data_IF_872499830998
#
_entry.id   IF_872499830998
#
_cell.length_a   1.000
_cell.length_b   1.000
_cell.length_c   1.000
_cell.angle_alpha   90.00
_cell.angle_beta   90.00
_cell.angle_gamma   90.00
#
_symmetry.space_group_name_H-M   'P 1'
#
loop_
_entity.id
_entity.type
_entity.pdbx_description
1 polymer ?
#
# COMPACT_ATOMS: atom_id res chain seq x y z
N UNK A 1 30.25 -80.58 -46.54
CA UNK A 1 30.88 -79.58 -45.20
C UNK A 1 30.72 -78.37 -45.87
N UNK A 2 29.81 -77.44 -45.56
CA UNK A 2 29.69 -75.94 -46.06
C UNK A 2 28.34 -74.88 -45.09
N UNK A 3 29.08 -74.74 -44.28
CA UNK A 3 28.00 -73.89 -43.40
C UNK A 3 27.64 -72.61 -43.95
N UNK A 4 26.61 -72.03 -44.02
CA UNK A 4 26.16 -70.80 -44.66
C UNK A 4 25.72 -70.02 -43.41
N UNK A 5 26.26 -68.60 -43.04
CA UNK A 5 26.13 -67.68 -41.85
C UNK A 5 25.19 -66.72 -42.84
N UNK A 6 23.54 -66.78 -41.97
CA UNK A 6 22.76 -65.60 -41.97
C UNK A 6 23.24 -64.34 -40.91
N UNK A 7 22.89 -63.42 -41.97
CA UNK A 7 22.97 -62.19 -40.97
C UNK A 7 21.61 -61.49 -41.01
N UNK A 8 21.40 -61.23 -39.82
CA UNK A 8 20.46 -60.33 -39.41
C UNK A 8 20.86 -58.97 -39.29
N UNK A 9 20.40 -57.92 -39.94
CA UNK A 9 19.98 -56.74 -39.85
C UNK A 9 18.83 -56.38 -38.95
N UNK A 10 19.09 -55.84 -37.83
CA UNK A 10 18.41 -55.17 -37.10
C UNK A 10 18.33 -53.93 -37.35
N UNK A 11 17.36 -53.01 -37.79
CA UNK A 11 16.82 -51.44 -38.07
C UNK A 11 16.66 -51.12 -37.01
N UNK A 12 17.60 -50.49 -35.63
CA UNK A 12 16.64 -49.98 -34.52
C UNK A 12 16.32 -48.59 -35.56
N UNK A 13 15.02 -48.56 -34.88
CA UNK A 13 14.33 -47.01 -35.57
C UNK A 13 14.51 -46.34 -34.02
N UNK A 14 15.13 -45.10 -34.51
CA UNK A 14 15.43 -43.90 -33.18
C UNK A 14 13.74 -43.30 -33.30
N UNK A 15 12.85 -42.94 -32.39
CA UNK A 15 11.92 -42.45 -32.13
C UNK A 15 12.38 -41.37 -31.43
N UNK A 16 12.41 -40.22 -32.50
CA UNK A 16 12.30 -38.64 -31.77
C UNK A 16 11.00 -38.28 -31.48
N UNK A 17 10.75 -38.53 -30.01
CA UNK A 17 9.73 -37.59 -29.19
C UNK A 17 10.41 -36.44 -29.28
N UNK A 18 9.17 -35.63 -30.19
CA UNK A 18 9.17 -34.27 -30.05
C UNK A 18 8.82 -33.81 -28.64
N UNK A 19 9.83 -32.80 -27.22
CA UNK A 19 8.66 -32.49 -26.51
C UNK A 19 8.46 -31.64 -26.80
N UNK A 20 7.16 -31.52 -27.20
CA UNK A 20 6.78 -30.39 -26.91
C UNK A 20 6.43 -29.44 -25.50
N UNK A 21 7.79 -28.99 -25.29
CA UNK A 21 7.25 -27.72 -24.20
C UNK A 21 6.33 -26.54 -24.81
N UNK A 22 4.79 -26.85 -23.53
CA UNK A 22 3.82 -26.27 -23.76
C UNK A 22 4.73 -24.94 -22.39
N UNK A 23 5.09 -23.71 -23.43
CA UNK A 23 5.12 -22.42 -23.04
C UNK A 23 3.77 -22.17 -22.44
N UNK A 24 3.26 -22.88 -21.07
CA UNK A 24 2.08 -22.35 -20.42
C UNK A 24 2.58 -20.61 -19.95
N UNK A 25 1.79 -19.43 -21.10
CA UNK A 25 1.52 -18.26 -20.44
C UNK A 25 1.72 -18.50 -18.95
N UNK A 26 2.67 -17.79 -18.50
CA UNK A 26 2.24 -17.22 -17.13
C UNK A 26 1.17 -16.39 -16.83
N UNK A 27 -0.40 -16.87 -16.28
CA UNK A 27 -1.21 -16.12 -16.47
C UNK A 27 -0.82 -15.11 -15.20
N UNK A 28 -0.95 -14.04 -15.59
CA UNK A 28 -0.43 -12.58 -14.95
C UNK A 28 -1.01 -12.63 -13.50
N UNK A 29 -0.93 -12.99 -12.68
CA UNK A 29 -2.38 -13.21 -11.73
C UNK A 29 -1.98 -12.13 -10.75
N UNK A 30 -3.09 -11.51 -11.04
CA UNK A 30 -3.34 -9.81 -9.88
C UNK A 30 -3.35 -10.30 -8.29
N UNK A 31 -2.41 -9.23 -7.94
CA UNK A 31 -2.26 -9.56 -6.61
C UNK A 31 -3.73 -8.65 -5.99
N UNK A 32 -4.26 -9.59 -5.20
CA UNK A 32 -5.65 -8.83 -4.37
C UNK A 32 -5.30 -8.18 -3.10
N UNK A 33 -5.79 -7.11 -3.08
CA UNK A 33 -5.40 -5.81 -2.51
C UNK A 33 -6.73 -5.24 -1.66
N UNK A 34 -6.43 -4.68 -0.70
CA UNK A 34 -7.47 -3.73 0.20
C UNK A 34 -6.28 -2.76 0.57
N UNK A 35 -6.73 -1.29 0.66
CA UNK A 35 -5.86 -0.01 1.26
C UNK A 35 -6.72 0.59 2.28
N UNK A 36 -6.25 0.64 3.41
CA UNK A 36 -6.75 1.34 4.42
C UNK A 36 -5.81 2.73 4.66
N UNK A 37 -6.56 3.72 4.31
CA UNK A 37 -5.76 5.32 4.20
C UNK A 37 -6.36 6.08 4.46
N UNK A 38 -5.60 7.19 5.69
CA UNK A 38 -5.87 8.50 5.70
C UNK A 38 -5.87 9.55 5.28
N UNK A 39 -6.02 9.56 4.29
CA UNK A 39 -6.57 10.64 3.11
C UNK A 39 -6.81 12.15 3.36
N UNK A 40 -6.20 13.35 3.21
CA UNK A 40 -6.71 14.03 3.91
C UNK A 40 -5.76 14.34 5.33
N UNK A 41 -4.99 14.12 5.96
CA UNK A 41 -3.84 14.17 7.27
C UNK A 41 -2.75 15.13 6.28
N UNK A 42 -1.91 13.80 5.31
CA UNK A 42 -0.78 14.50 4.39
C UNK A 42 -1.23 14.52 2.48
N UNK A 43 -0.32 14.22 2.36
CA UNK A 43 -0.53 14.35 0.72
C UNK A 43 0.05 13.31 -0.30
N UNK A 44 0.65 12.68 0.68
CA UNK A 44 1.26 11.24 0.15
C UNK A 44 -0.09 9.82 -0.12
N UNK A 45 -1.19 9.74 0.62
CA UNK A 45 -1.93 8.92 0.21
C UNK A 45 -2.42 9.12 -0.92
N UNK A 46 -2.69 10.41 -1.77
CA UNK A 46 -3.53 10.72 -3.29
C UNK A 46 -1.64 9.88 -3.79
N UNK A 47 -1.08 9.68 -3.85
CA UNK A 47 0.00 9.24 -4.57
C UNK A 47 -0.53 7.65 -4.38
N UNK A 48 -0.40 7.12 -3.45
CA UNK A 48 -0.69 5.85 -3.47
C UNK A 48 -1.76 5.73 -3.50
N UNK A 49 -2.99 6.30 -3.44
CA UNK A 49 -4.66 5.48 -4.15
C UNK A 49 -4.35 5.37 -5.76
N UNK A 50 -3.73 6.76 -6.24
CA UNK A 50 -3.48 6.60 -7.89
C UNK A 50 -2.79 6.04 -7.92
N UNK A 51 -1.45 5.26 -7.75
CA UNK A 51 -0.58 4.17 -7.93
C UNK A 51 -1.49 2.88 -7.40
N UNK A 52 -1.97 2.55 -6.61
CA UNK A 52 -2.92 1.46 -6.68
C UNK A 52 -3.82 1.45 -7.49
N UNK A 53 -4.42 2.16 -7.51
CA UNK A 53 -5.63 2.35 -8.67
C UNK A 53 -5.08 2.00 -10.63
N UNK A 54 -4.13 2.34 -11.02
CA UNK A 54 -3.68 2.34 -11.91
C UNK A 54 -3.07 1.54 -12.05
N UNK A 55 -2.53 0.88 -11.04
CA UNK A 55 -1.27 -0.76 -11.45
C UNK A 55 -2.16 -1.84 -11.77
N UNK A 56 -1.93 -2.42 -13.30
CA UNK A 56 -2.59 -3.41 -13.44
C UNK A 56 -2.37 -5.07 -12.74
N UNK A 57 -1.22 -5.24 -11.97
CA UNK A 57 -0.53 -5.67 -11.34
C UNK A 57 -1.74 -5.97 -9.96
N UNK A 58 -2.36 -4.78 -9.62
CA UNK A 58 -3.10 -5.43 -9.10
C UNK A 58 -4.93 -5.44 -8.53
N UNK A 59 -5.82 -6.49 -8.39
CA UNK A 59 -6.90 -6.83 -7.71
C UNK A 59 -7.51 -6.15 -6.89
N UNK A 60 -7.91 -4.75 -6.80
CA UNK A 60 -8.18 -3.65 -5.97
C UNK A 60 -9.42 -3.92 -5.52
N UNK A 61 -9.86 -4.94 -4.37
CA UNK A 61 -11.11 -5.36 -3.58
C UNK A 61 -12.14 -3.96 -2.78
N UNK A 62 -11.08 -3.17 -2.41
CA UNK A 62 -11.46 -1.84 -1.86
C UNK A 62 -10.61 -0.90 -1.49
N UNK A 63 -11.39 0.10 -0.83
CA UNK A 63 -10.25 1.21 -0.17
C UNK A 63 -10.90 1.52 0.95
N UNK A 64 -10.70 1.73 2.17
CA UNK A 64 -10.85 1.87 3.18
C UNK A 64 -10.76 3.18 3.79
N UNK A 65 -11.60 4.06 3.97
CA UNK A 65 -10.44 5.13 5.08
C UNK A 65 -10.31 4.99 6.80
N UNK A 66 -9.29 5.93 6.75
CA UNK A 66 -8.65 5.46 8.42
C UNK A 66 -8.69 6.86 9.09
N UNK A 67 -8.94 7.05 10.43
CA UNK A 67 -8.73 8.72 10.67
C UNK A 67 -7.34 8.84 11.46
N UNK A 68 -7.48 10.08 11.04
CA UNK A 68 -6.40 10.71 12.11
C UNK A 68 -6.73 12.03 12.94
N UNK A 69 -5.76 12.65 13.84
CA UNK A 69 -6.13 13.55 14.53
C UNK A 69 -5.96 14.97 13.93
N UNK A 70 -5.37 15.32 13.18
CA UNK A 70 -5.23 16.09 11.69
C UNK A 70 -6.33 16.63 10.86
N UNK A 71 -7.46 15.35 10.72
CA UNK A 71 -8.61 15.85 10.48
C UNK A 71 -9.87 15.52 11.08
N UNK A 72 -10.62 16.73 10.28
CA UNK A 72 -11.89 17.02 10.97
C UNK A 72 -13.00 15.95 11.46
N UNK A 73 -12.91 16.42 12.74
CA UNK A 73 -14.26 14.87 13.14
C UNK A 73 -15.47 14.96 12.32
N UNK A 74 -16.43 13.98 12.61
CA UNK A 74 -15.52 12.66 13.08
C UNK A 74 -14.69 11.99 11.41
N UNK A 75 -13.59 11.73 11.96
CA UNK A 75 -12.10 11.93 10.91
C UNK A 75 -12.49 10.78 9.98
N UNK A 76 -12.90 9.51 10.58
CA UNK A 76 -12.89 8.56 9.44
C UNK A 76 -13.74 8.59 8.36
N UNK A 77 -14.93 9.40 8.83
CA UNK A 77 -15.86 9.94 7.45
C UNK A 77 -15.62 10.89 6.87
N UNK A 78 -14.18 12.19 7.08
CA UNK A 78 -14.33 13.35 6.77
C UNK A 78 -13.46 12.66 5.39
N UNK A 79 -11.85 11.77 6.27
CA UNK A 79 -11.91 10.98 5.56
C UNK A 79 -12.35 10.05 4.05
N UNK A 80 -13.30 9.57 4.64
CA UNK A 80 -14.04 9.03 3.33
C UNK A 80 -14.76 9.72 2.11
N UNK A 81 -14.92 10.99 2.58
CA UNK A 81 -15.14 12.24 1.38
C UNK A 81 -14.32 12.43 0.49
N UNK A 82 -13.53 12.90 1.57
CA UNK A 82 -11.82 12.81 0.83
C UNK A 82 -11.63 12.24 -0.57
N UNK A 83 -12.11 10.71 -0.11
CA UNK A 83 -11.46 9.65 -0.51
C UNK A 83 -12.34 9.55 -2.01
N UNK A 84 -13.61 9.62 -1.44
CA UNK A 84 -14.39 10.13 -2.89
C UNK A 84 -13.91 11.19 -3.92
N UNK A 85 -13.84 12.03 -3.65
CA UNK A 85 -12.86 13.60 -3.95
C UNK A 85 -12.17 12.84 -4.61
N UNK A 86 -11.04 12.53 -4.06
CA UNK A 86 -9.53 11.72 -5.24
C UNK A 86 -10.27 10.53 -6.13
N UNK A 87 -10.96 9.60 -5.44
CA UNK A 87 -10.89 8.61 -6.54
C UNK A 87 -12.34 8.96 -8.46
N UNK A 88 -13.17 9.66 -7.47
CA UNK A 88 -14.41 10.32 -8.62
C UNK A 88 -14.05 11.42 -9.12
N UNK A 89 -13.65 12.54 -9.08
CA UNK A 89 -12.94 13.74 -9.28
C UNK A 89 -11.61 14.84 -9.54
N UNK A 90 -10.72 13.81 -8.56
CA UNK A 90 -9.45 14.35 -9.32
C UNK A 90 -8.58 13.07 -10.19
N UNK A 91 -9.27 11.64 -10.11
CA UNK A 91 -8.57 10.57 -10.82
C UNK A 91 -9.68 10.79 -12.21
N UNK A 92 -10.90 10.68 -11.86
CA UNK A 92 -12.25 10.87 -12.81
C UNK A 92 -12.54 9.88 -12.82
N UNK A 93 -12.08 8.46 -11.98
CA UNK A 93 -12.71 7.37 -12.20
C UNK A 93 -14.11 7.05 -11.79
N UNK A 94 -15.01 6.73 -13.12
CA UNK A 94 -16.51 6.27 -12.71
C UNK A 94 -16.86 5.59 -12.18
N UNK A 95 -15.81 4.31 -12.48
CA UNK A 95 -16.12 2.70 -12.32
C UNK A 95 -14.79 2.47 -11.56
N UNK A 96 -14.55 2.63 -10.48
CA UNK A 96 -13.52 2.15 -9.55
C UNK A 96 -14.46 0.89 -7.85
N UNK A 97 -13.10 0.29 -7.35
CA UNK A 97 -13.74 -0.35 -6.25
C UNK A 97 -14.48 0.18 -4.98
N UNK A 98 -15.12 -0.37 -4.44
CA UNK A 98 -16.12 -0.04 -2.99
C UNK A 98 -14.85 0.87 -2.95
N UNK A 99 -15.06 1.66 -2.12
CA UNK A 99 -14.85 3.16 -1.19
C UNK A 99 -15.86 2.46 0.04
N UNK A 100 -15.01 2.69 1.32
CA UNK A 100 -15.56 2.09 2.28
C UNK A 100 -14.97 3.26 3.41
N UNK A 101 -16.10 3.67 4.46
CA UNK A 101 -16.26 4.65 5.52
C UNK A 101 -15.49 3.45 6.71
N UNK A 102 -14.30 4.16 7.39
CA UNK A 102 -13.59 3.27 8.31
C UNK A 102 -13.56 4.30 10.08
N UNK A 103 -13.82 3.37 10.81
CA UNK A 103 -13.67 4.23 12.04
C UNK A 103 -13.14 5.57 12.34
N UNK A 104 -13.46 6.47 13.05
CA UNK A 104 -12.92 7.75 13.56
C UNK A 104 -12.50 7.71 14.90
N UNK A 105 -12.29 6.58 15.56
CA UNK A 105 -11.81 6.83 17.01
C UNK A 105 -10.61 5.62 17.13
N UNK A 106 -9.53 5.96 17.86
CA UNK A 106 -8.35 4.55 18.18
C UNK A 106 -9.04 3.50 19.38
N UNK A 107 -8.87 2.55 19.13
CA UNK A 107 -9.07 1.31 20.29
C UNK A 107 -8.98 2.21 21.56
N UNK A 108 -9.33 1.87 22.32
CA UNK A 108 -9.75 1.90 23.92
C UNK A 108 -8.01 0.72 24.45
N UNK A 109 -8.53 -0.12 24.10
CA UNK A 109 -7.48 -1.20 24.18
C UNK A 109 -6.82 -2.11 23.33
N UNK A 110 -5.77 -2.93 23.48
CA UNK A 110 -5.49 -3.72 21.86
C UNK A 110 -6.23 -5.24 22.59
N UNK A 111 -7.42 -5.18 22.80
CA UNK A 111 -7.91 -6.39 23.02
C UNK A 111 -9.90 -5.94 22.57
N UNK A 112 -9.66 -4.93 23.11
CA UNK A 112 -11.19 -4.73 22.51
C UNK A 112 -11.07 -3.76 20.90
N UNK A 113 -11.88 -4.42 20.04
CA UNK A 113 -11.86 -3.77 19.04
C UNK A 113 -13.39 -2.80 18.77
N UNK A 114 -13.94 -1.80 17.57
CA UNK A 114 -14.61 -1.15 16.96
C UNK A 114 -15.39 -1.42 15.89
N UNK A 115 -16.59 -1.34 16.28
CA UNK A 115 -17.07 -1.61 14.60
C UNK A 115 -17.08 -0.30 13.97
N UNK A 116 -17.01 -0.44 12.59
CA UNK A 116 -17.10 0.24 11.71
C UNK A 116 -17.65 -0.80 9.97
N UNK A 117 -17.98 0.33 9.06
CA UNK A 117 -18.14 -0.41 8.00
C UNK A 117 -17.21 -0.86 7.23
N UNK A 118 -15.80 0.05 7.26
CA UNK A 118 -14.75 -0.65 7.13
C UNK A 118 -14.55 -2.14 7.57
N UNK A 119 -14.12 -2.30 8.78
CA UNK A 119 -14.40 -4.08 9.99
C UNK A 119 -15.11 -5.12 9.13
N UNK A 120 -16.66 -4.76 9.04
CA UNK A 120 -17.31 -5.38 8.25
C UNK A 120 -17.01 -6.13 6.97
N UNK A 121 -16.65 -5.09 6.09
CA UNK A 121 -16.08 -5.29 4.73
C UNK A 121 -15.04 -6.19 4.95
N UNK A 122 -13.87 -5.76 5.83
CA UNK A 122 -12.59 -6.58 5.83
C UNK A 122 -12.86 -7.66 6.01
N UNK A 123 -13.46 -8.22 6.87
CA UNK A 123 -13.97 -9.34 7.38
C UNK A 123 -14.67 -10.61 6.54
N UNK A 124 -15.72 -9.39 5.45
CA UNK A 124 -16.51 -10.26 4.68
C UNK A 124 -15.59 -10.74 3.34
N UNK A 125 -14.75 -9.92 3.11
CA UNK A 125 -14.06 -9.69 1.90
C UNK A 125 -12.77 -10.67 1.89
N UNK A 126 -11.95 -10.71 3.51
CA UNK A 126 -11.45 -12.15 3.49
C UNK A 126 -11.79 -13.74 3.87
N UNK A 127 -12.92 -14.14 3.63
CA UNK A 127 -13.50 -15.71 3.51
C UNK A 127 -13.77 -15.70 2.11
N UNK A 128 -13.08 -15.00 1.37
CA UNK A 128 -12.73 -15.62 -0.21
C UNK A 128 -11.32 -15.85 0.14
N UNK A 129 -10.59 -16.07 1.12
CA UNK A 129 -9.30 -16.48 0.42
C UNK A 129 -8.93 -17.11 1.75
N UNK A 130 -7.52 -17.90 1.72
CA UNK A 130 -7.02 -19.19 2.73
C UNK A 130 -5.23 -18.40 2.89
N UNK A 131 -4.92 -19.93 3.25
CA UNK A 131 -3.83 -19.73 3.86
C UNK A 131 -2.68 -20.02 2.99
N UNK A 132 -3.14 -20.34 1.76
CA UNK A 132 -1.91 -20.27 0.76
C UNK A 132 -2.23 -19.71 -0.28
N UNK A 133 -3.71 -18.79 -0.34
CA UNK A 133 -3.49 -17.57 -1.02
C UNK A 133 -4.56 -16.16 -0.27
N UNK A 134 -4.00 -15.47 0.34
CA UNK A 134 -4.34 -14.41 1.34
C UNK A 134 -4.42 -13.22 0.68
N UNK A 135 -5.20 -12.32 1.24
CA UNK A 135 -5.83 -11.08 1.03
C UNK A 135 -4.53 -9.83 1.28
N UNK A 136 -3.77 -9.35 0.26
CA UNK A 136 -3.10 -8.21 1.29
C UNK A 136 -3.70 -7.07 1.71
N UNK A 137 -3.54 -6.52 3.01
CA UNK A 137 -4.16 -5.85 3.17
C UNK A 137 -2.76 -4.27 3.69
N UNK A 138 -2.67 -3.71 2.34
CA UNK A 138 -2.02 -2.27 3.17
C UNK A 138 -2.36 -1.11 4.13
N UNK A 139 -1.57 -0.83 5.32
CA UNK A 139 -2.06 -0.06 5.55
C UNK A 139 -1.09 1.08 5.97
N UNK A 140 -1.61 2.46 5.55
CA UNK A 140 -1.30 3.95 5.04
C UNK A 140 -1.41 5.15 6.00
N UNK A 141 -2.30 4.74 6.86
CA UNK A 141 -2.76 5.51 7.82
C UNK A 141 -3.27 4.58 9.45
N UNK A 142 -3.93 4.67 10.47
CA UNK A 142 -4.13 4.26 11.65
C UNK A 142 -4.72 2.60 11.19
N UNK A 143 -4.18 1.85 11.82
CA UNK A 143 -4.28 0.64 11.55
C UNK A 143 -6.09 -0.18 12.68
N UNK A 144 -6.51 0.90 13.04
CA UNK A 144 -7.82 0.36 13.64
C UNK A 144 -8.53 -0.93 13.25
N UNK A 145 -9.15 -0.31 11.91
CA UNK A 145 -10.34 -1.37 11.45
C UNK A 145 -9.34 -2.68 10.97
N UNK A 146 -8.17 -2.57 10.58
CA UNK A 146 -7.59 -3.74 10.48
C UNK A 146 -7.66 -4.90 11.81
N UNK A 147 -6.90 -4.31 13.11
CA UNK A 147 -6.98 -4.34 14.36
C UNK A 147 -8.49 -5.20 14.90
N UNK A 148 -9.40 -4.01 14.55
CA UNK A 148 -10.87 -4.59 14.90
C UNK A 148 -11.44 -5.76 14.58
N UNK A 149 -11.07 -6.07 12.83
CA UNK A 149 -11.07 -7.38 12.20
C UNK A 149 -10.52 -8.60 12.62
N UNK A 150 -9.37 -8.42 13.12
CA UNK A 150 -8.31 -9.40 14.04
C UNK A 150 -8.98 -9.66 15.29
N UNK A 151 -9.66 -8.63 16.04
CA UNK A 151 -10.40 -9.10 17.10
C UNK A 151 -11.49 -9.66 17.03
N UNK A 152 -12.40 -9.11 16.16
CA UNK A 152 -13.66 -9.60 16.42
C UNK A 152 -13.93 -11.04 15.30
N UNK A 153 -12.56 -11.41 14.66
CA UNK A 153 -12.54 -12.59 13.75
C UNK A 153 -11.03 -12.94 13.77
N UNK A 154 -10.40 -13.62 15.13
CA UNK A 154 -9.08 -14.21 15.13
C UNK A 154 -8.73 -14.92 13.61
N UNK A 155 -9.82 -15.78 13.35
CA UNK A 155 -9.28 -16.48 11.99
C UNK A 155 -8.66 -15.66 10.82
N UNK A 156 -9.56 -14.35 11.04
CA UNK A 156 -8.84 -13.57 9.70
C UNK A 156 -7.25 -13.54 9.32
N UNK A 157 -6.46 -13.78 10.39
CA UNK A 157 -5.16 -14.26 10.58
C UNK A 157 -4.75 -14.80 9.11
N UNK A 158 -5.48 -16.22 9.04
CA UNK A 158 -5.09 -17.14 8.23
C UNK A 158 -5.31 -16.85 7.16
N UNK A 159 -6.01 -15.67 6.60
CA UNK A 159 -6.49 -15.16 5.10
C UNK A 159 -6.20 -14.21 4.73
N UNK A 160 -5.28 -13.47 5.22
CA UNK A 160 -4.69 -11.92 4.74
C UNK A 160 -3.42 -11.92 5.30
N UNK A 161 -2.66 -11.02 4.55
CA UNK A 161 -1.19 -10.60 5.31
C UNK A 161 -0.98 -8.81 5.00
N UNK A 162 -0.15 -8.45 6.03
CA UNK A 162 -0.67 -6.96 6.27
C UNK A 162 0.90 -6.56 5.66
N UNK A 163 1.24 -5.43 4.85
CA UNK A 163 1.76 -4.24 4.55
C UNK A 163 2.03 -2.92 5.12
N UNK A 164 2.07 -2.50 6.15
CA UNK A 164 2.13 -1.23 7.09
C UNK A 164 3.13 -0.46 6.76
N UNK A 165 3.23 0.66 6.48
CA UNK A 165 3.74 2.10 6.41
C UNK A 165 3.74 2.39 8.52
N UNK A 166 4.80 2.09 8.71
CA UNK A 166 4.53 2.85 10.19
C UNK A 166 6.23 2.57 10.90
N UNK A 167 6.59 3.41 12.08
CA UNK A 167 7.63 3.22 13.03
C UNK A 167 8.87 4.49 12.03
N UNK A 168 9.94 4.22 13.00
CA UNK A 168 10.42 5.40 12.82
C UNK A 168 11.63 4.67 12.20
N UNK A 169 11.94 3.80 12.48
CA UNK A 169 12.74 2.35 12.35
C UNK A 169 12.93 1.24 12.66
N UNK A 170 13.46 -0.36 12.74
CA UNK A 170 13.34 -1.18 13.29
C UNK A 170 13.81 -1.31 14.56
N UNK A 171 14.51 -0.16 15.56
CA UNK A 171 14.24 -0.28 16.78
C UNK A 171 12.65 0.34 17.36
N UNK A 172 11.99 0.76 16.61
CA UNK A 172 10.58 1.50 16.96
C UNK A 172 10.67 2.82 16.87
N UNK A 173 9.98 3.71 17.88
CA UNK A 173 10.18 5.13 17.91
C UNK A 173 8.54 6.27 17.14
N UNK A 174 8.66 6.99 17.54
CA UNK A 174 7.21 7.62 17.12
C UNK A 174 7.37 8.11 15.77
N UNK A 175 6.35 7.39 15.34
CA UNK A 175 5.99 7.47 13.88
C UNK A 175 4.23 7.39 14.07
N UNK A 176 3.81 8.48 13.09
CA UNK A 176 2.36 9.34 12.97
C UNK A 176 1.51 8.15 13.16
N UNK A 177 1.78 6.94 12.09
CA UNK A 177 0.59 6.09 11.75
C UNK A 177 0.41 5.09 12.96
N UNK A 178 1.59 4.99 13.72
CA UNK A 178 1.84 4.22 15.24
C UNK A 178 1.21 5.01 16.22
N UNK A 179 1.25 6.08 16.29
CA UNK A 179 1.07 7.22 17.47
C UNK A 179 -0.72 7.35 17.17
N UNK A 180 -0.99 7.17 16.06
CA UNK A 180 -2.73 7.18 15.84
C UNK A 180 -3.58 5.98 16.76
N UNK A 181 -3.00 4.92 16.80
CA UNK A 181 -3.45 4.41 17.50
C UNK A 181 -2.44 2.80 17.76
N UNK A 182 -2.21 3.04 18.80
CA UNK A 182 -0.76 2.14 19.55
C UNK A 182 -1.67 0.85 20.04
N UNK A 183 -2.92 1.00 20.43
CA UNK A 183 -3.21 -0.26 20.66
C UNK A 183 -3.34 -1.22 19.34
N UNK A 184 -3.97 -0.95 18.41
CA UNK A 184 -4.39 -1.19 16.90
C UNK A 184 -3.22 -1.83 16.87
N UNK A 185 -2.08 -1.57 16.54
CA UNK A 185 -0.88 -1.90 16.35
C UNK A 185 -0.50 -2.64 17.48
N UNK A 186 -0.72 -2.51 18.78
CA UNK A 186 -0.41 -3.87 19.65
C UNK A 186 -0.88 -5.14 19.25
N UNK A 187 -2.33 -5.15 18.80
CA UNK A 187 -3.38 -5.79 18.69
C UNK A 187 -2.86 -7.00 17.31
N UNK A 188 -2.17 -6.22 15.63
CA UNK A 188 -1.95 -6.90 15.21
C UNK A 188 -0.35 -7.22 15.45
N UNK A 189 0.46 -6.55 16.07
CA UNK A 189 1.78 -7.14 16.60
C UNK A 189 1.80 -8.64 17.72
N UNK A 190 0.75 -8.52 18.35
CA UNK A 190 0.63 -9.73 19.29
C UNK A 190 -0.02 -11.04 18.32
N UNK A 191 -0.94 -10.75 17.20
CA UNK A 191 -1.35 -11.71 16.22
C UNK A 191 -0.03 -12.48 15.38
N UNK A 192 -0.66 -13.55 14.64
CA UNK A 192 -0.38 -14.14 13.93
C UNK A 192 -0.41 -13.96 12.44
N UNK A 193 -0.82 -12.68 12.08
CA UNK A 193 -0.64 -12.02 11.06
C UNK A 193 0.32 -11.96 10.12
N UNK A 194 0.67 -12.52 8.83
CA UNK A 194 2.02 -12.16 8.01
C UNK A 194 2.21 -10.56 8.35
N UNK A 195 3.28 -10.00 8.84
CA UNK A 195 3.20 -8.44 9.24
C UNK A 195 5.01 -8.16 8.05
N UNK A 196 4.57 -7.34 7.38
CA UNK A 196 5.81 -6.42 6.85
C UNK A 196 5.49 -4.74 7.28
N UNK A 197 6.50 -4.55 7.60
CA UNK A 197 6.55 -2.86 7.72
C UNK A 197 7.33 -2.47 6.85
N UNK A 198 7.24 -1.15 6.64
CA UNK A 198 7.99 -0.05 5.55
C UNK A 198 8.22 0.98 6.58
N UNK A 199 9.46 1.22 7.29
CA UNK A 199 9.53 2.13 8.38
C UNK A 199 10.11 3.37 7.43
N UNK A 200 10.31 4.67 8.97
CA UNK A 200 10.05 5.88 8.19
C UNK A 200 11.66 6.38 7.89
N UNK A 201 12.65 5.77 8.54
CA UNK A 201 13.74 5.77 8.00
C UNK A 201 14.41 5.71 6.17
N UNK A 202 13.68 4.19 6.07
CA UNK A 202 13.30 3.96 4.87
C UNK A 202 12.92 4.44 3.89
N UNK A 203 12.06 5.18 4.07
CA UNK A 203 10.51 5.95 3.42
C UNK A 203 11.78 7.64 3.12
N UNK A 204 12.29 8.02 4.11
CA UNK A 204 13.10 9.36 3.89
C UNK A 204 13.95 9.19 2.97
N UNK A 205 14.85 7.74 2.98
CA UNK A 205 16.34 7.57 2.47
C UNK A 205 16.25 7.46 1.05
N UNK A 206 14.97 7.18 0.38
CA UNK A 206 14.38 6.62 -0.97
C UNK A 206 13.25 7.29 -1.62
N UNK A 207 12.37 7.99 -0.33
CA UNK A 207 11.46 8.30 -1.27
C UNK A 207 11.18 10.05 -1.03
N UNK A 208 12.13 10.96 -0.50
CA UNK A 208 12.48 12.08 -0.49
C UNK A 208 12.20 12.97 -1.64
N UNK A 209 10.95 13.69 -2.58
CA UNK A 209 11.03 14.22 -3.57
C UNK A 209 11.36 15.81 -3.03
N UNK A 210 12.03 16.25 -3.63
CA UNK A 210 12.77 18.18 -3.57
C UNK A 210 11.29 18.85 -4.59
N UNK A 211 11.16 20.28 -4.43
CA UNK A 211 9.82 20.73 -4.56
C UNK A 211 10.20 21.06 -6.14
N UNK A 212 11.67 21.31 -6.98
CA UNK A 212 11.94 21.28 -7.78
C UNK A 212 12.28 19.71 -8.69
N UNK A 213 12.12 18.77 -8.03
CA UNK A 213 11.88 17.34 -8.88
C UNK A 213 10.47 16.79 -8.92
N UNK A 214 9.73 17.28 -7.69
CA UNK A 214 8.14 17.05 -8.14
C UNK A 214 7.67 18.10 -8.50
N UNK A 215 8.27 18.90 -9.20
CA UNK A 215 7.47 19.99 -10.06
C UNK A 215 8.06 19.96 -11.71
N UNK A 216 9.31 19.30 -11.87
CA UNK A 216 9.36 18.22 -13.17
C UNK A 216 8.82 17.68 -13.36
N UNK A 217 9.01 16.29 -12.09
CA UNK A 217 7.53 15.52 -12.20
C UNK A 217 6.30 15.08 -12.84
N UNK A 218 5.60 16.19 -12.16
CA UNK A 218 4.10 16.91 -12.23
C UNK A 218 3.45 18.05 -13.05
N UNK A 219 4.19 19.02 -12.81
CA UNK A 219 3.47 20.01 -13.59
C UNK A 219 2.98 20.25 -14.75
N UNK A 220 2.70 19.32 -15.69
CA UNK A 220 2.87 19.25 -17.07
C UNK A 220 2.36 18.20 -17.56
N UNK A 221 1.95 17.23 -16.62
CA UNK A 221 2.08 15.81 -16.98
C UNK A 221 0.28 15.53 -16.59
N UNK A 222 -0.55 16.25 -17.33
CA UNK A 222 -2.09 16.01 -17.57
C UNK A 222 -3.06 16.18 -16.25
N UNK A 223 -4.39 15.86 -16.34
CA UNK A 223 -4.68 16.78 -15.16
C UNK A 223 -4.44 16.06 -13.78
N UNK A 224 -4.43 14.90 -13.59
CA UNK A 224 -3.25 13.95 -12.48
C UNK A 224 -2.53 14.80 -11.56
N UNK A 225 -1.09 15.23 -13.41
CA UNK A 225 -0.07 15.72 -12.55
C UNK A 225 -0.03 16.84 -12.03
N UNK A 226 -0.79 17.26 -12.77
CA UNK A 226 -1.31 19.04 -12.36
C UNK A 226 -1.70 19.39 -11.05
N UNK A 227 -2.59 18.09 -10.67
CA UNK A 227 -3.49 18.05 -9.68
C UNK A 227 -2.51 17.37 -8.20
N UNK A 228 -1.55 16.82 -8.77
CA UNK A 228 -0.86 16.42 -7.46
C UNK A 228 0.27 17.40 -7.13
N UNK A 229 0.81 18.23 -8.09
CA UNK A 229 1.45 19.31 -8.07
C UNK A 229 1.23 20.04 -7.22
N UNK A 230 -0.39 20.70 -7.17
CA UNK A 230 -1.25 21.75 -6.67
C UNK A 230 -0.87 21.23 -5.57
N UNK A 231 -1.46 20.39 -4.79
CA UNK A 231 -1.00 19.68 -3.68
C UNK A 231 0.08 19.52 -3.30
N UNK A 232 1.14 19.15 -3.78
CA UNK A 232 2.87 19.66 -3.31
C UNK A 232 2.74 20.84 -2.64
N UNK A 233 2.99 21.78 -4.10
CA UNK A 233 3.11 23.03 -3.85
C UNK A 233 2.21 23.69 -2.55
N UNK A 234 0.95 23.48 -2.17
CA UNK A 234 0.22 23.75 -1.23
C UNK A 234 1.02 23.14 -0.23
N UNK A 235 0.98 21.89 0.28
CA UNK A 235 1.95 21.52 1.11
C UNK A 235 3.10 21.78 1.74
N UNK A 236 4.07 22.28 0.61
CA UNK A 236 5.35 22.64 0.49
C UNK A 236 5.19 24.01 1.58
N UNK A 237 4.53 25.06 0.63
CA UNK A 237 4.73 26.01 1.38
C UNK A 237 3.63 26.52 2.95
N UNK A 238 2.32 25.33 3.24
CA UNK A 238 1.71 25.61 4.43
C UNK A 238 2.87 24.89 5.77
N UNK A 239 3.43 23.74 5.10
CA UNK A 239 4.04 22.91 6.12
C UNK A 239 5.64 22.73 5.98
N UNK A 240 6.44 22.60 4.80
CA UNK A 240 7.36 21.84 4.75
C UNK A 240 8.49 23.25 5.18
N UNK A 241 7.95 24.26 4.17
CA UNK A 241 8.99 25.85 4.54
C UNK A 241 9.32 26.39 5.81
N UNK A 242 7.79 26.38 6.77
CA UNK A 242 7.71 27.17 7.94
C UNK A 242 8.96 25.96 8.98
N UNK A 243 8.65 24.63 8.57
CA UNK A 243 9.29 24.08 9.98
C UNK A 243 10.41 24.25 10.04
N UNK A 244 11.57 24.65 9.11
CA UNK A 244 13.15 24.90 9.07
C UNK A 244 13.88 23.79 9.50
N UNK A 245 13.10 22.67 9.24
CA UNK A 245 14.34 21.47 9.65
C UNK A 245 14.97 20.99 8.46
N UNK A 246 16.37 21.00 8.89
CA UNK A 246 17.33 21.08 8.14
C UNK A 246 17.57 19.87 6.77
N UNK A 247 16.48 18.64 6.77
CA UNK A 247 16.71 17.85 5.96
C UNK A 247 15.09 18.22 5.40
N UNK A 248 14.08 18.63 5.94
CA UNK A 248 13.37 18.55 5.46
C UNK A 248 12.36 20.40 4.55
N UNK A 249 13.51 21.00 4.98
CA UNK A 249 13.29 22.75 4.48
C UNK A 249 13.09 22.65 2.93
N UNK A 250 13.62 21.55 2.17
CA UNK A 250 13.80 21.56 0.72
C UNK A 250 12.93 20.69 -0.11
N UNK A 251 12.55 19.08 0.57
CA UNK A 251 11.71 17.79 0.39
C UNK A 251 10.45 17.59 1.12
N UNK A 252 10.00 16.80 0.59
CA UNK A 252 9.23 16.04 1.67
C UNK A 252 9.01 14.66 0.98
N UNK A 253 8.54 13.81 1.78
CA UNK A 253 8.75 12.03 1.82
C UNK A 253 7.23 11.70 1.51
N UNK A 254 7.11 11.31 0.26
CA UNK A 254 5.90 10.44 0.39
C UNK A 254 5.83 8.41 0.46
N UNK A 255 5.93 9.13 1.77
CA UNK A 255 6.00 7.51 2.87
C UNK A 255 4.80 6.37 2.37
N UNK A 256 4.35 6.69 2.07
CA UNK A 256 2.76 5.33 1.88
C UNK A 256 2.94 4.93 0.48
N UNK A 257 3.87 5.05 -0.06
CA UNK A 257 4.30 3.87 -1.26
C UNK A 257 5.48 2.93 -1.30
N UNK A 258 6.02 3.18 0.07
CA UNK A 258 6.52 1.64 0.28
C UNK A 258 6.08 1.06 0.82
N UNK A 259 4.85 0.67 0.97
CA UNK A 259 3.71 -0.35 0.85
C UNK A 259 3.52 -0.73 -0.50
N UNK A 260 3.01 0.15 -1.63
CA UNK A 260 2.81 -0.49 -2.83
C UNK A 260 4.67 -0.94 -3.13
N UNK A 261 5.54 -0.67 -3.38
CA UNK A 261 6.95 -0.93 -3.41
C UNK A 261 6.89 -2.53 -3.14
N UNK A 262 6.81 -2.68 -1.95
CA UNK A 262 7.18 -3.92 -1.44
C UNK A 262 6.00 -5.03 -2.23
N UNK A 263 4.68 -4.39 -2.31
CA UNK A 263 4.03 -5.94 -3.15
C UNK A 263 4.14 -5.69 -4.85
N UNK A 264 4.94 -4.51 -5.35
CA UNK A 264 5.60 -4.50 -6.19
C UNK A 264 6.65 -5.34 -6.78
N UNK A 265 7.36 -5.51 -5.89
CA UNK A 265 9.08 -6.19 -6.09
C UNK A 265 10.00 -5.08 -6.20
N UNK A 266 10.08 -4.12 -5.29
CA UNK A 266 10.46 -3.02 -5.81
C UNK A 266 11.35 -2.79 -4.26
N UNK A 267 11.54 -3.28 -3.41
CA UNK A 267 11.85 -3.11 -2.17
C UNK A 267 13.13 -4.65 -2.13
N UNK A 268 13.77 -4.12 -1.19
CA UNK A 268 14.54 -5.34 -0.73
C UNK A 268 14.39 -5.68 1.05
N UNK A 269 14.97 -6.61 1.31
CA UNK A 269 13.93 -6.89 3.10
C UNK A 269 14.51 -8.16 3.81
N UNK A 270 14.63 -8.12 4.92
CA UNK A 270 14.69 -9.11 6.01
C UNK A 270 13.76 -9.30 7.16
N UNK A 271 13.96 -10.81 7.04
CA UNK A 271 13.57 -10.77 8.64
C UNK A 271 14.11 -11.39 10.07
N UNK A 272 12.99 -10.45 11.23
CA UNK A 272 13.29 -10.82 12.38
C UNK A 272 12.03 -11.56 13.25
N UNK A 273 12.88 -11.42 14.44
CA UNK A 273 11.97 -11.62 15.58
C UNK A 273 10.94 -10.64 16.10
N UNK A 274 9.34 -10.74 15.85
CA UNK A 274 8.57 -9.70 15.76
C UNK A 274 8.59 -9.12 17.38
N UNK A 275 8.59 -7.79 17.71
CA UNK A 275 8.38 -6.83 18.94
C UNK A 275 7.09 -6.83 19.28
N UNK A 276 7.44 -6.75 20.72
CA UNK A 276 6.27 -6.56 21.52
C UNK A 276 6.25 -4.90 21.20
N UNK A 277 5.18 -4.68 21.27
CA UNK A 277 4.89 -3.01 21.40
C UNK A 277 4.43 -2.11 23.00
N UNK A 278 5.49 -1.22 23.72
CA UNK A 278 4.42 -0.59 24.60
C UNK A 278 3.66 0.49 24.49
N UNK A 279 2.75 1.24 25.82
CA UNK A 279 1.89 2.26 25.00
C UNK A 279 2.93 3.28 24.85
N UNK A 280 3.87 3.60 25.50
CA UNK A 280 5.16 4.45 25.45
C UNK A 280 5.81 4.32 23.82
N UNK A 281 5.41 3.49 23.12
CA UNK A 281 5.88 3.19 21.80
C UNK A 281 7.34 2.55 21.17
N UNK A 282 7.68 2.59 22.27
CA UNK A 282 9.24 1.81 22.69
C UNK A 282 8.51 0.14 21.74
N UNK A 283 9.55 -0.63 21.84
CA UNK A 283 9.58 -2.36 21.87
C UNK A 283 10.32 -2.61 22.77
N UNK A 284 9.56 -3.68 23.80
CA UNK A 284 10.12 -4.49 24.91
C UNK A 284 11.36 -5.26 24.25
N UNK A 285 12.26 -5.76 25.22
CA UNK A 285 13.48 -6.43 25.42
C UNK A 285 13.45 -7.82 24.98
N UNK A 286 11.78 -8.05 24.51
CA UNK A 286 11.01 -9.56 24.49
C UNK A 286 11.30 -10.42 22.97
N UNK A 287 11.71 -11.24 22.93
CA UNK A 287 11.78 -12.19 21.61
C UNK A 287 10.66 -13.04 22.04
N UNK A 288 9.89 -12.77 20.86
CA UNK A 288 8.98 -13.53 19.95
C UNK A 288 9.05 -14.62 19.24
N UNK A 289 8.34 -15.56 19.44
CA UNK A 289 8.37 -16.73 18.27
C UNK A 289 7.82 -16.44 16.77
N UNK A 290 7.08 -15.32 16.95
CA UNK A 290 6.71 -14.69 15.44
C UNK A 290 7.52 -13.60 14.63
N UNK A 291 7.66 -14.00 13.46
CA UNK A 291 8.75 -13.16 12.66
C UNK A 291 7.46 -11.52 12.05
N UNK A 292 8.72 -10.44 11.86
CA UNK A 292 8.05 -9.64 10.87
C UNK A 292 9.30 -9.43 9.90
N UNK A 293 8.40 -8.82 8.69
CA UNK A 293 9.46 -8.79 7.70
C UNK A 293 9.79 -7.20 7.33
N UNK A 294 10.90 -6.48 7.46
CA UNK A 294 11.39 -5.39 7.66
C UNK A 294 11.78 -4.96 6.28
N UNK A 295 11.19 -3.80 5.36
CA UNK A 295 11.75 -3.37 4.32
C UNK A 295 13.32 -2.45 4.74
N UNK A 296 13.89 -2.43 3.94
CA UNK A 296 15.20 -2.03 3.97
C UNK A 296 16.12 -0.53 3.12
N UNK A 297 14.97 -0.83 1.70
CA UNK A 297 15.67 -0.43 0.84
C UNK A 297 14.52 -0.36 -0.49
N UNK A 298 14.24 0.78 -1.14
CA UNK A 298 13.45 0.48 -1.90
C UNK A 298 14.01 1.21 -3.35
N UNK A 299 13.71 0.75 -4.78
CA UNK A 299 13.97 0.97 -5.69
C UNK A 299 13.28 2.08 -6.22
N UNK A 300 14.08 3.22 -6.27
CA UNK A 300 13.41 4.60 -6.39
C UNK A 300 13.19 4.48 -7.69
N UNK A 301 14.07 4.86 -8.30
CA UNK A 301 13.63 4.82 -9.74
C UNK A 301 12.93 3.94 -10.84
N UNK A 302 12.57 2.24 -10.17
CA UNK A 302 11.61 1.99 -10.73
C UNK A 302 10.62 2.33 -10.42
N UNK A 303 9.93 2.92 -8.93
CA UNK A 303 9.08 2.98 -8.55
C UNK A 303 8.66 4.36 -9.50
N UNK A 304 9.34 5.31 -9.20
CA UNK A 304 8.54 6.75 -9.89
C UNK A 304 9.02 6.50 -11.53
N UNK A 305 9.38 5.88 -12.21
CA UNK A 305 9.31 5.96 -13.64
C UNK A 305 8.16 4.75 -13.63
N UNK A 306 7.69 3.94 -13.08
CA UNK A 306 6.30 3.33 -13.00
C UNK A 306 5.50 3.79 -13.09
N UNK A 307 5.15 4.42 -11.77
CA UNK A 307 3.72 5.50 -11.36
C UNK A 307 4.01 6.87 -12.53
N UNK A 308 4.71 7.58 -12.55
CA UNK A 308 4.91 7.91 -13.98
C UNK A 308 4.19 7.49 -15.14
N UNK A 309 4.41 6.46 -15.76
CA UNK A 309 3.78 5.62 -16.74
C UNK A 309 2.68 5.50 -16.82
N UNK A 310 2.06 4.86 -15.64
CA UNK A 310 0.54 5.23 -15.40
C UNK A 310 -0.30 5.74 -15.68
N UNK A 311 0.49 6.96 -15.02
CA UNK A 311 -0.32 8.27 -14.82
C UNK A 311 -0.44 8.33 -16.80
N UNK A 312 0.70 8.51 -17.29
CA UNK A 312 0.59 8.97 -18.48
C UNK A 312 0.13 8.20 -19.59
N UNK A 313 -0.24 7.13 -19.18
CA UNK A 313 -1.12 5.85 -19.90
C UNK A 313 -2.32 6.14 -19.55
N UNK A 314 -2.81 6.30 -18.79
CA UNK A 314 -4.08 6.77 -17.62
C UNK A 314 -4.67 8.14 -18.85
N UNK A 315 -4.08 8.81 -18.52
CA UNK A 315 -4.23 10.76 -18.96
C UNK A 315 -4.14 10.34 -20.39
N UNK A 316 -3.73 9.32 -21.64
CA UNK A 316 -4.03 9.47 -22.99
C UNK A 316 -5.13 8.59 -23.21
N UNK A 317 -5.46 7.80 -22.16
CA UNK A 317 -6.91 6.80 -22.49
C UNK A 317 -7.87 7.59 -22.07
N UNK A 318 -7.96 8.72 -20.96
CA UNK A 318 -8.84 9.19 -20.30
C UNK A 318 -8.27 10.84 -20.91
N UNK A 319 -8.38 11.61 -21.90
CA UNK A 319 -7.88 12.96 -21.80
C UNK A 319 -9.50 13.95 -21.64
N UNK A 320 -9.10 14.96 -20.86
CA UNK A 320 -9.70 15.57 -20.10
C UNK A 320 -10.63 16.41 -20.80
N UNK A 321 -11.67 16.47 -20.75
CA UNK A 321 -12.88 17.02 -21.32
C UNK A 321 -12.86 18.28 -20.80
N UNK A 322 -12.58 19.84 -21.32
CA UNK A 322 -12.41 20.42 -20.56
C UNK A 322 -13.50 20.87 -19.91
N UNK A 323 -13.32 20.80 -18.27
CA UNK A 323 -14.79 21.21 -17.51
C UNK A 323 -14.94 22.45 -17.78
N UNK A 324 -16.41 22.95 -18.06
CA UNK A 324 -17.01 24.20 -17.98
C UNK A 324 -17.08 24.42 -16.19
N UNK A 325 -16.29 25.65 -15.70
CA UNK A 325 -16.78 26.17 -14.71
C UNK A 325 -17.53 25.27 -13.43
N UNK A 326 -16.99 24.80 -12.39
CA UNK A 326 -17.68 23.84 -11.24
C UNK A 326 -16.67 24.60 -10.13
N UNK A 327 -17.48 24.65 -9.49
CA UNK A 327 -16.68 25.66 -7.73
C UNK A 327 -15.75 24.87 -7.26
N UNK A 328 -14.35 25.01 -7.57
CA UNK A 328 -12.96 24.51 -6.59
C UNK A 328 -13.74 24.71 -4.85
N UNK A 329 -14.03 23.29 -4.56
CA UNK A 329 -13.96 22.87 -2.77
C UNK A 329 -12.66 23.67 -2.30
N UNK A 330 -12.35 24.35 -2.06
CA UNK A 330 -11.38 25.13 -1.18
C UNK A 330 -11.45 24.46 0.22
N UNK A 331 -10.96 23.23 0.34
CA UNK A 331 -11.00 22.69 1.35
C UNK A 331 -9.96 23.43 2.25
N UNK A 332 -10.62 24.37 3.60
CA UNK A 332 -9.80 25.28 4.42
C UNK A 332 -9.73 24.02 5.61
N UNK A 333 -8.72 23.91 5.84
CA UNK A 333 -8.22 23.28 7.14
C UNK A 333 -8.02 24.62 7.86
N UNK A 334 -8.36 24.34 9.63
CA UNK A 334 -8.14 25.05 10.78
C UNK A 334 -6.62 25.71 10.42
#
# INVERSE_FOLDING_TARGET
MTQSLCWWLGCLGIVFGSVVTSFGAEVNQRVPVVLSTDVGNEIDDQWAIIYLLLQPKFEVLGVMSAHAPTITAPAGKTSYRILVDVVENRIGMRRHPPLIEGGSEPLETSVSGRRSPAVDFLIKTSRKFSKEKRLTVLIIGAATDVASAILFDPSIVDRIRIVQMGFTNEQGGDEFNIANDVHAVQAILNSNVPLVIGPGDVCRANLSLKFEEARKMLEHRGAIGSWLWEEYQAWYFRVVKPLRVNDFSKSWVIWDDIALAYVLGMTTQHNSSRPRLRDDMKFENAQTDREVTWITDVDEDRLWSNFLKLVDEYQRKHPVRKRVNGNRLTFGMP
#
